data_IF_712739151129
#
_entry.id   IF_712739151129
#
_cell.length_a   1.000
_cell.length_b   1.000
_cell.length_c   1.000
_cell.angle_alpha   90.00
_cell.angle_beta   90.00
_cell.angle_gamma   90.00
#
_symmetry.space_group_name_H-M   'P 1'
#
loop_
_entity.id
_entity.type
_entity.pdbx_description
1 polymer ?
#
# COMPACT_ATOMS: atom_id res chain seq x y z
N UNK A 1 -2.36 -2.28 -4.49
CA UNK A 1 -1.01 -2.67 -4.55
C UNK A 1 0.09 -1.23 -4.77
N UNK A 2 0.77 -0.75 -3.33
CA UNK A 2 1.81 -0.36 -3.99
C UNK A 2 2.92 -1.13 -3.32
N UNK A 3 4.05 -1.43 -3.74
CA UNK A 3 4.83 -1.92 -3.49
C UNK A 3 6.31 -0.94 -3.84
N UNK A 4 6.96 -0.29 -3.02
CA UNK A 4 7.98 0.40 -3.15
C UNK A 4 9.46 -0.59 -3.46
N UNK A 5 9.35 -1.02 -4.61
CA UNK A 5 10.73 -1.38 -5.20
C UNK A 5 12.01 -1.00 -5.72
N UNK A 6 12.67 -0.27 -4.12
CA UNK A 6 13.56 0.55 -4.35
C UNK A 6 14.19 0.15 -5.62
N UNK A 7 15.07 0.90 -5.97
CA UNK A 7 16.13 0.61 -7.42
C UNK A 7 17.66 0.49 -6.80
N UNK A 8 17.60 -1.11 -6.87
CA UNK A 8 18.55 -2.05 -6.57
C UNK A 8 19.66 -1.70 -7.25
N UNK A 9 19.62 -1.29 -8.86
CA UNK A 9 20.70 -0.44 -9.93
C UNK A 9 21.76 0.49 -9.03
N UNK A 10 21.70 1.28 -8.30
CA UNK A 10 22.53 2.46 -8.04
C UNK A 10 23.99 1.16 -6.57
N UNK A 11 23.26 0.08 -6.17
CA UNK A 11 24.22 -0.97 -5.70
C UNK A 11 25.13 -1.47 -6.84
N UNK A 12 24.15 -2.41 -7.33
CA UNK A 12 24.19 -3.67 -8.64
C UNK A 12 24.90 -2.48 -9.61
N UNK A 13 25.85 -1.84 -9.96
CA UNK A 13 26.37 -1.23 -11.15
C UNK A 13 27.89 -0.24 -10.11
N UNK A 14 27.47 -0.15 -9.03
CA UNK A 14 28.63 0.38 -8.33
C UNK A 14 30.14 0.09 -8.77
N UNK A 15 30.68 0.81 -9.36
CA UNK A 15 32.56 0.93 -10.02
C UNK A 15 33.02 0.20 -8.69
N UNK A 16 32.66 -0.09 -7.23
CA UNK A 16 33.50 -1.11 -6.38
C UNK A 16 33.78 -2.30 -6.62
N UNK A 17 32.90 -2.53 -7.25
CA UNK A 17 32.33 -4.78 -7.58
C UNK A 17 33.66 -4.71 -8.50
N UNK A 18 33.56 -4.59 -9.67
CA UNK A 18 34.67 -4.20 -10.61
C UNK A 18 36.06 -3.79 -10.50
N UNK A 19 36.24 -2.76 -9.71
CA UNK A 19 37.40 -2.52 -9.41
C UNK A 19 38.23 -3.62 -8.47
N UNK A 20 39.65 -3.89 -9.19
CA UNK A 20 40.82 -4.27 -8.81
C UNK A 20 41.34 -3.24 -7.32
N UNK A 21 40.80 -3.73 -5.78
CA UNK A 21 41.50 -3.17 -4.73
C UNK A 21 42.79 -4.02 -4.18
N UNK A 22 43.54 -3.30 -4.46
CA UNK A 22 45.09 -4.14 -3.81
C UNK A 22 45.50 -3.01 -2.56
N UNK A 23 46.75 -3.07 -2.40
CA UNK A 23 47.29 -2.85 -0.91
C UNK A 23 48.16 -1.19 -1.96
N UNK A 24 48.91 -0.36 -1.18
CA UNK A 24 49.42 0.57 -1.65
C UNK A 24 50.82 -0.02 -2.30
N UNK A 25 51.01 0.28 -3.76
CA UNK A 25 52.25 -0.43 -4.28
C UNK A 25 53.68 0.33 -3.39
N UNK A 26 53.53 1.30 -2.76
CA UNK A 26 54.96 2.38 -2.54
C UNK A 26 55.59 1.48 -1.26
N UNK A 27 55.30 0.31 -0.41
CA UNK A 27 55.87 0.12 0.52
C UNK A 27 57.19 -1.12 -0.26
N UNK A 28 57.95 -1.51 0.47
CA UNK A 28 58.76 -2.53 -0.16
C UNK A 28 58.23 -3.79 -0.31
N UNK A 29 57.42 -4.29 0.68
CA UNK A 29 56.41 -5.44 0.89
C UNK A 29 55.49 -6.10 -0.51
N UNK A 30 55.23 -4.55 -0.99
CA UNK A 30 54.43 -4.59 -2.12
C UNK A 30 54.96 -5.52 -3.06
N UNK A 31 55.95 -5.28 -4.01
CA UNK A 31 56.91 -6.45 -4.82
C UNK A 31 56.18 -7.48 -5.04
N UNK A 32 56.51 -8.40 -3.63
CA UNK A 32 56.64 -9.86 -3.68
C UNK A 32 55.22 -10.01 -3.30
N UNK A 33 54.22 -9.19 -2.96
CA UNK A 33 52.89 -10.11 -3.18
C UNK A 33 52.21 -9.64 -4.73
N UNK A 34 52.77 -9.05 -5.27
CA UNK A 34 52.24 -8.26 -6.17
C UNK A 34 52.97 -9.65 -7.63
N UNK A 35 53.49 -9.84 -7.45
CA UNK A 35 54.69 -11.22 -7.89
C UNK A 35 53.60 -12.55 -8.10
N UNK A 36 53.70 -12.55 -6.53
CA UNK A 36 52.98 -14.04 -6.40
C UNK A 36 51.26 -13.85 -6.05
N UNK A 37 50.58 -13.11 -6.93
CA UNK A 37 49.77 -12.47 -6.59
C UNK A 37 48.24 -13.20 -5.49
N UNK A 38 49.24 -12.84 -4.51
CA UNK A 38 48.37 -13.52 -3.31
C UNK A 38 47.66 -12.53 -2.44
N UNK A 39 47.84 -11.11 -2.74
CA UNK A 39 47.04 -9.65 -1.56
C UNK A 39 45.95 -10.55 -1.11
N UNK A 40 44.92 -11.28 -1.32
CA UNK A 40 43.92 -11.76 -0.73
C UNK A 40 44.68 -12.52 0.66
N UNK A 41 45.23 -13.39 0.25
CA UNK A 41 46.16 -14.41 1.37
C UNK A 41 46.77 -13.37 1.95
N UNK A 42 47.37 -12.54 2.03
CA UNK A 42 48.19 -11.72 2.73
C UNK A 42 46.96 -10.97 4.04
N UNK A 43 46.19 -10.18 2.90
CA UNK A 43 44.93 -9.69 3.66
C UNK A 43 44.36 -10.72 4.45
N UNK A 44 43.86 -11.64 4.61
CA UNK A 44 43.69 -12.66 5.30
C UNK A 44 44.55 -12.78 6.57
N UNK A 45 45.75 -13.26 6.29
CA UNK A 45 46.82 -13.60 7.10
C UNK A 45 47.05 -13.10 8.36
N UNK A 46 47.02 -11.41 7.90
CA UNK A 46 47.26 -10.51 8.67
C UNK A 46 46.56 -10.19 9.69
N UNK A 47 45.31 -10.74 9.79
CA UNK A 47 44.38 -10.89 11.28
C UNK A 47 44.91 -11.80 12.16
N UNK A 48 46.05 -12.57 11.31
CA UNK A 48 46.50 -13.68 12.87
C UNK A 48 47.32 -13.27 13.56
N UNK A 49 47.94 -12.18 13.20
CA UNK A 49 49.38 -11.57 13.35
C UNK A 49 48.72 -10.82 14.62
N UNK A 50 49.33 -11.84 15.77
CA UNK A 50 49.20 -11.03 17.54
C UNK A 50 51.14 -9.78 17.61
N UNK A 51 49.80 -9.56 18.65
CA UNK A 51 51.25 -8.24 19.24
C UNK A 51 52.25 -9.35 19.85
N UNK A 52 53.13 -9.96 19.30
CA UNK A 52 54.38 -10.40 19.61
C UNK A 52 54.80 -10.43 18.73
N UNK A 53 55.83 -10.99 18.38
CA UNK A 53 57.21 -11.28 17.48
C UNK A 53 57.16 -12.86 16.62
N UNK A 54 56.26 -14.26 17.07
CA UNK A 54 56.18 -15.38 16.66
C UNK A 54 54.86 -15.38 15.20
N UNK A 55 55.69 -15.26 14.74
CA UNK A 55 54.70 -15.76 13.07
C UNK A 55 53.55 -16.95 13.56
N UNK A 56 52.45 -16.66 12.96
CA UNK A 56 51.07 -17.46 13.46
C UNK A 56 51.74 -18.88 12.26
N UNK A 57 52.02 -18.47 11.47
CA UNK A 57 52.64 -19.88 9.73
C UNK A 57 53.62 -20.50 10.52
N UNK A 58 55.06 -19.66 10.70
CA UNK A 58 56.20 -20.61 10.96
C UNK A 58 56.84 -20.93 11.95
N UNK A 59 55.81 -20.59 12.85
CA UNK A 59 55.93 -20.14 14.87
C UNK A 59 57.62 -19.96 15.13
N UNK A 60 57.80 -18.99 14.20
CA UNK A 60 59.33 -18.54 14.62
C UNK A 60 59.36 -17.09 15.00
N UNK A 61 60.03 -16.27 15.47
CA UNK A 61 60.32 -14.90 15.51
C UNK A 61 60.83 -13.65 14.58
N UNK A 62 60.49 -13.97 13.66
CA UNK A 62 60.28 -13.04 12.33
C UNK A 62 59.61 -12.25 11.88
N UNK A 63 58.43 -11.90 12.89
CA UNK A 63 57.35 -10.74 12.89
C UNK A 63 58.17 -9.46 13.52
N UNK A 64 58.83 -8.58 12.68
CA UNK A 64 59.64 -7.67 13.23
C UNK A 64 58.70 -6.11 13.45
N UNK A 65 58.69 -5.43 14.09
CA UNK A 65 58.33 -4.22 14.20
C UNK A 65 58.32 -3.36 12.75
N UNK A 66 59.58 -3.64 11.60
CA UNK A 66 59.15 -2.91 10.62
C UNK A 66 58.01 -3.52 9.60
N UNK A 67 58.51 -4.64 9.96
CA UNK A 67 57.81 -6.01 9.08
C UNK A 67 56.19 -5.73 9.34
N UNK A 68 55.45 -5.03 10.34
CA UNK A 68 54.35 -4.42 10.59
C UNK A 68 53.94 -3.54 10.28
N UNK A 69 54.55 -2.34 10.37
CA UNK A 69 54.57 -1.31 9.48
C UNK A 69 54.52 -1.55 7.84
N UNK A 70 55.04 -1.97 7.48
CA UNK A 70 54.73 -2.11 6.02
C UNK A 70 53.99 -2.93 6.13
N UNK A 71 53.09 -4.13 6.59
CA UNK A 71 51.85 -4.46 6.54
C UNK A 71 50.92 -3.32 6.45
N UNK A 72 51.01 -2.66 7.64
CA UNK A 72 50.20 -1.89 7.57
C UNK A 72 50.28 -0.55 6.48
N UNK A 73 51.41 -0.23 6.28
CA UNK A 73 51.13 0.64 5.09
C UNK A 73 50.75 0.02 3.63
N UNK A 74 51.00 -1.31 3.58
CA UNK A 74 49.88 -1.78 2.30
C UNK A 74 48.99 -1.68 2.35
N UNK A 75 48.14 -1.94 3.63
CA UNK A 75 46.67 -2.03 3.78
C UNK A 75 46.17 -0.81 4.50
N UNK A 76 46.46 0.42 3.59
CA UNK A 76 46.59 1.66 4.26
C UNK A 76 44.77 2.05 4.05
N UNK A 77 44.73 3.26 4.52
CA UNK A 77 42.95 4.30 4.58
C UNK A 77 42.18 3.83 3.40
N UNK A 78 43.20 3.25 2.06
CA UNK A 78 41.87 3.46 1.00
C UNK A 78 41.87 2.60 0.55
N UNK A 79 42.59 1.20 1.08
CA UNK A 79 42.04 -0.57 1.33
C UNK A 79 41.18 -0.42 2.27
N UNK A 80 40.94 0.12 3.24
CA UNK A 80 40.22 -0.19 4.38
C UNK A 80 39.29 0.98 4.46
N UNK A 81 38.76 2.23 3.41
CA UNK A 81 37.55 2.60 3.18
C UNK A 81 36.84 1.55 2.07
N UNK A 82 37.49 1.07 1.11
CA UNK A 82 36.85 0.16 -0.15
C UNK A 82 36.26 -1.16 0.47
N UNK A 83 36.92 -1.53 1.69
CA UNK A 83 36.71 -3.21 2.66
C UNK A 83 35.50 -2.39 3.65
N UNK A 84 35.41 -1.20 3.72
CA UNK A 84 33.88 -0.71 4.68
C UNK A 84 32.98 -0.42 3.60
N UNK A 85 32.94 0.01 2.53
CA UNK A 85 32.22 0.30 1.39
C UNK A 85 31.10 -0.90 0.74
N UNK A 86 32.43 -1.92 0.81
CA UNK A 86 31.90 -3.42 0.43
C UNK A 86 31.05 -3.71 1.37
N UNK A 87 31.35 -3.67 2.68
CA UNK A 87 30.81 -4.02 3.74
C UNK A 87 29.28 -3.64 4.04
N UNK A 88 29.23 -2.55 3.58
CA UNK A 88 27.87 -1.47 3.72
C UNK A 88 27.23 -1.98 2.21
N UNK A 89 27.64 -1.69 1.46
CA UNK A 89 27.20 -2.05 0.30
C UNK A 89 26.06 -3.43 0.23
N UNK A 90 26.87 -4.21 0.89
CA UNK A 90 26.30 -5.97 0.89
C UNK A 90 25.60 -5.53 1.74
N UNK A 91 25.00 -5.45 3.09
CA UNK A 91 24.14 -4.97 4.07
C UNK A 91 22.84 -4.50 2.97
N UNK A 92 23.46 -3.44 2.76
CA UNK A 92 22.04 -2.50 2.12
C UNK A 92 21.55 -3.39 1.56
N UNK A 93 22.06 -4.12 0.69
CA UNK A 93 21.50 -4.55 -0.85
C UNK A 93 20.82 -6.59 0.00
N UNK A 94 21.10 -6.87 1.00
CA UNK A 94 20.54 -7.87 1.48
C UNK A 94 19.62 -7.05 2.27
N UNK A 95 19.37 -6.27 2.89
CA UNK A 95 18.01 -5.77 3.73
C UNK A 95 17.32 -5.57 2.40
N UNK A 96 17.73 -4.39 1.65
CA UNK A 96 16.63 -4.25 0.22
C UNK A 96 15.98 -4.94 -0.18
N UNK A 97 16.50 -6.03 -0.87
CA UNK A 97 16.23 -7.04 -1.18
C UNK A 97 15.49 -8.05 -0.50
N UNK A 98 15.69 -8.26 0.48
CA UNK A 98 14.69 -9.13 1.44
C UNK A 98 13.35 -8.75 2.02
N UNK A 99 13.41 -7.57 2.03
CA UNK A 99 12.38 -6.51 2.24
C UNK A 99 11.84 -6.90 0.99
N UNK A 100 11.70 -6.26 -0.07
CA UNK A 100 11.40 -5.98 -1.36
C UNK A 100 10.64 -7.60 -1.68
N UNK A 101 11.33 -8.74 -1.83
CA UNK A 101 10.77 -10.06 -1.63
C UNK A 101 9.76 -10.38 -0.90
N UNK A 102 10.12 -10.32 0.59
CA UNK A 102 8.78 -10.43 1.39
C UNK A 102 7.48 -9.66 1.08
N UNK A 103 7.74 -8.43 0.80
CA UNK A 103 6.60 -7.85 0.02
C UNK A 103 5.70 -8.27 -0.85
N UNK A 104 6.39 -8.64 -1.89
CA UNK A 104 6.28 -9.59 -2.98
C UNK A 104 5.53 -10.93 -2.70
N UNK A 105 6.01 -11.37 -1.62
CA UNK A 105 5.71 -12.94 -1.46
C UNK A 105 4.07 -12.75 -0.92
N UNK A 106 3.88 -11.46 -0.29
CA UNK A 106 3.06 -11.00 0.87
C UNK A 106 1.37 -10.49 -0.71
N UNK A 107 1.90 -10.04 -1.60
CA UNK A 107 1.17 -9.40 -2.73
C UNK A 107 0.70 -11.10 -3.43
N UNK A 108 1.53 -11.67 -3.65
CA UNK A 108 1.33 -13.20 -4.29
C UNK A 108 0.12 -13.68 -3.40
N UNK A 109 0.64 -13.95 -2.10
CA UNK A 109 -0.46 -14.77 -1.27
C UNK A 109 -1.74 -14.18 -1.07
N UNK A 110 -1.90 -12.78 -0.93
CA UNK A 110 -3.37 -12.08 -0.93
C UNK A 110 -3.64 -12.32 -2.36
N UNK A 111 -3.60 -11.93 -3.59
CA UNK A 111 -3.80 -12.31 -4.80
C UNK A 111 -4.30 -13.60 -5.23
N UNK A 112 -3.83 -14.77 -4.89
CA UNK A 112 -3.46 -16.12 -5.07
C UNK A 112 -5.41 -16.35 -4.45
N UNK A 113 -5.61 -15.86 -3.38
CA UNK A 113 -6.74 -16.30 -2.50
C UNK A 113 -8.14 -15.59 -2.97
N UNK A 114 -7.71 -14.53 -4.02
CA UNK A 114 -8.49 -13.57 -4.41
C UNK A 114 -9.31 -14.02 -5.51
N UNK A 115 -10.32 -14.36 -5.80
CA UNK A 115 -11.72 -15.30 -6.71
C UNK A 115 -11.29 -13.87 -7.74
N UNK A 116 -11.68 -12.48 -7.73
CA UNK A 116 -11.71 -11.53 -8.55
C UNK A 116 -10.43 -10.83 -8.62
N UNK A 117 -9.47 -11.37 -8.53
CA UNK A 117 -7.99 -10.60 -8.70
C UNK A 117 -7.96 -10.29 -10.10
N UNK A 118 -7.08 -9.11 -10.61
CA UNK A 118 -6.34 -8.51 -11.74
C UNK A 118 -5.15 -9.04 -11.94
N UNK A 119 -4.53 -9.39 -11.30
CA UNK A 119 -3.04 -9.66 -11.37
C UNK A 119 -3.27 -11.34 -11.91
N UNK A 120 -1.66 -10.90 -12.75
CA UNK A 120 -1.58 -12.43 -13.43
C UNK A 120 -0.53 -12.64 -12.13
N UNK A 121 -1.02 -13.61 -11.45
CA UNK A 121 -0.30 -14.22 -10.31
C UNK A 121 0.80 -15.34 -10.10
N UNK A 122 0.15 -15.87 -11.48
CA UNK A 122 1.68 -17.16 -12.08
C UNK A 122 2.71 -16.48 -12.82
N UNK A 123 2.10 -15.15 -13.58
CA UNK A 123 3.53 -14.96 -14.43
C UNK A 123 3.85 -14.05 -13.17
N UNK A 124 3.47 -13.17 -12.07
CA UNK A 124 4.42 -12.36 -11.38
C UNK A 124 5.16 -13.14 -10.48
N UNK A 125 4.72 -14.45 -10.07
CA UNK A 125 5.73 -15.12 -9.48
C UNK A 125 6.76 -16.27 -9.94
N UNK A 126 6.59 -16.28 -11.31
CA UNK A 126 7.94 -16.84 -12.26
C UNK A 126 8.97 -15.24 -12.67
N UNK A 127 8.67 -14.14 -12.12
CA UNK A 127 9.18 -13.05 -12.50
C UNK A 127 9.62 -12.56 -10.96
N UNK A 128 9.09 -13.31 -9.86
CA UNK A 128 9.75 -13.22 -8.52
C UNK A 128 10.90 -14.62 -8.25
N UNK A 129 10.48 -16.08 -9.07
CA UNK A 129 11.73 -16.46 -8.70
C UNK A 129 12.99 -16.15 -9.54
N UNK A 130 12.73 -15.41 -11.01
CA UNK A 130 13.98 -14.76 -11.55
C UNK A 130 14.74 -13.87 -11.17
N UNK A 131 14.24 -12.98 -10.27
CA UNK A 131 14.68 -12.00 -9.48
C UNK A 131 15.31 -12.58 -8.28
N UNK A 132 14.87 -13.15 -7.50
CA UNK A 132 15.35 -14.07 -6.64
C UNK A 132 16.78 -14.71 -6.43
N UNK A 133 16.70 -15.52 -7.78
CA UNK A 133 17.55 -16.06 -8.32
C UNK A 133 18.94 -14.91 -8.58
N UNK A 134 18.92 -14.24 -9.01
CA UNK A 134 19.77 -13.20 -9.69
C UNK A 134 20.02 -12.55 -8.66
N UNK A 135 19.78 -11.91 -7.41
CA UNK A 135 19.57 -11.64 -6.14
C UNK A 135 20.54 -12.66 -5.65
N UNK A 136 20.28 -14.11 -5.49
CA UNK A 136 21.09 -14.73 -5.12
C UNK A 136 22.53 -14.82 -5.36
N UNK A 137 22.79 -14.87 -6.47
CA UNK A 137 23.98 -14.66 -7.41
C UNK A 137 24.66 -13.31 -6.97
N UNK A 138 24.25 -12.54 -6.93
CA UNK A 138 24.43 -11.03 -6.60
C UNK A 138 24.95 -11.01 -5.32
N UNK A 139 24.43 -11.67 -4.16
CA UNK A 139 24.77 -11.81 -2.67
C UNK A 139 26.05 -12.90 -2.86
N UNK A 140 26.20 -13.82 -3.69
CA UNK A 140 27.20 -14.56 -3.66
C UNK A 140 27.94 -14.29 -4.48
N UNK A 141 28.59 -13.25 -5.42
CA UNK A 141 29.61 -12.63 -5.89
C UNK A 141 29.96 -11.53 -5.02
N UNK A 142 29.23 -10.71 -4.03
CA UNK A 142 29.68 -9.78 -3.20
C UNK A 142 30.70 -10.29 -1.61
N UNK A 143 29.60 -11.61 -1.55
CA UNK A 143 30.38 -12.18 -0.40
C UNK A 143 31.98 -12.65 -1.47
N UNK A 144 32.31 -13.08 -2.57
CA UNK A 144 33.23 -13.42 -3.08
C UNK A 144 34.16 -11.67 -3.15
N UNK A 145 33.62 -11.10 -3.33
CA UNK A 145 34.63 -9.52 -3.54
C UNK A 145 34.74 -9.62 -2.43
N UNK A 146 33.89 -9.83 -1.23
CA UNK A 146 34.94 -9.19 0.18
C UNK A 146 35.61 -9.87 0.95
N UNK A 147 35.89 -11.29 0.00
CA UNK A 147 37.59 -12.31 0.11
C UNK A 147 38.35 -11.77 -0.13
N UNK A 148 38.03 -11.75 -1.43
CA UNK A 148 39.03 -11.39 -2.98
C UNK A 148 38.96 -9.78 -3.36
N UNK A 149 39.45 -8.96 -2.93
CA UNK A 149 38.88 -8.03 -3.03
C UNK A 149 40.02 -7.58 -4.21
N UNK A 150 41.12 -8.29 -4.67
CA UNK A 150 42.03 -8.20 -5.82
C UNK A 150 41.36 -8.47 -7.14
N UNK A 151 40.12 -9.09 -7.21
CA UNK A 151 39.55 -9.59 -8.62
C UNK A 151 38.36 -9.02 -8.69
N UNK A 152 37.90 -8.73 -10.07
CA UNK A 152 36.67 -7.85 -10.39
C UNK A 152 35.46 -8.96 -10.50
N UNK A 153 34.45 -8.86 -9.80
CA UNK A 153 33.37 -9.27 -10.02
C UNK A 153 32.14 -8.08 -10.68
N UNK A 154 31.25 -9.07 -11.70
CA UNK A 154 30.51 -8.05 -12.49
C UNK A 154 28.71 -8.26 -11.59
N UNK A 155 28.13 -7.80 -10.81
CA UNK A 155 26.89 -8.31 -10.35
C UNK A 155 26.00 -8.21 -11.97
N UNK A 156 24.97 -8.70 -11.50
CA UNK A 156 23.73 -9.31 -12.90
C UNK A 156 22.64 -8.14 -12.65
N UNK A 157 22.25 -7.09 -13.44
CA UNK A 157 21.32 -6.40 -13.63
C UNK A 157 19.87 -7.23 -12.88
N UNK A 158 18.86 -6.68 -12.23
CA UNK A 158 17.76 -6.93 -11.65
C UNK A 158 16.89 -5.74 -12.06
N UNK A 159 16.95 -4.81 -13.14
CA UNK A 159 15.91 -3.87 -13.63
C UNK A 159 15.16 -4.22 -14.72
N UNK A 160 15.16 -5.14 -15.47
CA UNK A 160 14.62 -5.79 -16.51
C UNK A 160 13.20 -6.28 -15.38
N UNK A 161 13.65 -7.52 -14.31
CA UNK A 161 12.12 -8.20 -13.32
C UNK A 161 11.64 -6.74 -12.95
N UNK A 162 12.43 -5.71 -12.25
CA UNK A 162 11.68 -5.09 -11.47
C UNK A 162 10.39 -4.35 -12.06
N UNK A 163 11.17 -4.01 -13.86
CA UNK A 163 9.74 -2.90 -14.17
C UNK A 163 9.11 -3.83 -14.56
N UNK A 164 9.87 -5.39 -15.22
CA UNK A 164 7.95 -6.15 -15.55
C UNK A 164 7.37 -6.16 -14.30
N UNK A 165 7.84 -6.57 -13.05
CA UNK A 165 6.85 -6.39 -12.09
C UNK A 165 6.27 -4.77 -11.85
N UNK A 166 6.95 -4.04 -12.22
CA UNK A 166 6.02 -2.77 -11.66
C UNK A 166 4.53 -2.50 -12.85
N UNK A 167 4.97 -2.99 -14.37
CA UNK A 167 4.28 -3.15 -15.24
C UNK A 167 2.88 -4.43 -14.98
N UNK A 168 2.83 -5.25 -14.14
CA UNK A 168 2.33 -6.50 -14.00
C UNK A 168 1.19 -5.27 -12.66
N UNK A 169 1.83 -5.06 -11.84
CA UNK A 169 0.55 -4.24 -10.95
C UNK A 169 0.00 -3.22 -11.28
N UNK A 170 0.94 -2.27 -12.39
CA UNK A 170 0.18 -1.45 -13.28
C UNK A 170 -1.02 -1.75 -13.84
N UNK A 171 -0.73 -2.92 -14.71
CA UNK A 171 -1.93 -3.26 -15.65
C UNK A 171 -2.87 -3.90 -14.72
N UNK A 172 -2.73 -4.36 -13.51
CA UNK A 172 -3.66 -4.85 -12.67
C UNK A 172 -4.20 -3.79 -12.30
N UNK A 173 -3.76 -2.46 -11.43
CA UNK A 173 -4.60 -1.63 -10.83
C UNK A 173 -5.27 -0.61 -11.72
N UNK A 174 -4.86 -0.97 -13.18
CA UNK A 174 -5.93 -0.07 -14.54
C UNK A 174 -6.98 -0.92 -14.67
N UNK A 175 -7.05 -2.28 -14.23
CA UNK A 175 -7.99 -3.09 -15.08
C UNK A 175 -9.17 -2.68 -14.00
N UNK A 176 -8.34 -2.49 -12.35
CA UNK A 176 -9.34 -2.16 -11.10
C UNK A 176 -9.99 -0.75 -11.36
N UNK A 177 -8.96 -0.02 -11.99
CA UNK A 177 -9.53 1.54 -12.20
C UNK A 177 -10.66 1.30 -13.11
N UNK A 178 -10.87 0.50 -14.33
CA UNK A 178 -11.83 0.53 -15.46
C UNK A 178 -13.21 -0.26 -14.92
N UNK A 179 -12.87 -1.58 -14.12
CA UNK A 179 -13.95 -1.89 -13.59
C UNK A 179 -15.03 -1.28 -12.51
N UNK A 180 -14.15 -0.25 -11.52
CA UNK A 180 -14.81 0.90 -10.74
C UNK A 180 -15.27 1.76 -11.37
N UNK A 181 -14.88 2.32 -12.70
CA UNK A 181 -15.42 2.67 -13.29
C UNK A 181 -16.75 2.47 -14.02
N UNK A 182 -16.91 1.55 -14.63
CA UNK A 182 -17.58 0.49 -15.22
C UNK A 182 -19.04 0.14 -13.80
N UNK A 183 -18.68 0.05 -12.97
CA UNK A 183 -19.32 0.19 -11.80
C UNK A 183 -20.62 0.94 -11.80
N UNK A 184 -19.72 2.51 -11.45
CA UNK A 184 -20.36 3.83 -11.35
C UNK A 184 -21.32 4.33 -12.35
N UNK A 185 -20.63 3.73 -13.86
CA UNK A 185 -21.31 4.14 -14.69
C UNK A 185 -23.24 3.06 -14.79
N UNK A 186 -23.11 1.61 -14.32
CA UNK A 186 -24.10 1.17 -14.31
C UNK A 186 -25.22 1.65 -13.09
N UNK A 187 -24.69 2.05 -12.47
CA UNK A 187 -25.27 2.74 -11.06
C UNK A 187 -26.35 3.86 -11.75
N UNK A 188 -25.35 4.81 -11.97
CA UNK A 188 -25.70 6.14 -12.77
C UNK A 188 -27.23 5.57 -14.15
N UNK A 189 -26.62 4.63 -15.09
CA UNK A 189 -27.65 4.59 -15.80
C UNK A 189 -29.01 3.78 -15.06
N UNK A 190 -28.77 3.07 -13.77
CA UNK A 190 -29.79 2.49 -13.70
C UNK A 190 -31.06 3.63 -12.33
N UNK A 191 -29.62 4.63 -12.09
CA UNK A 191 -30.65 5.78 -11.39
C UNK A 191 -31.59 7.00 -12.16
N UNK A 192 -31.15 6.84 -13.59
CA UNK A 192 -31.74 7.37 -14.87
C UNK A 192 -32.56 6.92 -15.42
N UNK A 193 -32.51 5.65 -15.38
CA UNK A 193 -34.02 4.31 -15.99
C UNK A 193 -34.84 4.76 -15.15
N UNK A 194 -34.74 4.19 -13.31
CA UNK A 194 -35.90 4.74 -12.85
C UNK A 194 -36.63 6.11 -12.72
N UNK A 195 -36.17 7.30 -12.90
CA UNK A 195 -36.48 8.63 -13.06
C UNK A 195 -37.13 8.70 -14.34
N UNK A 196 -36.81 8.34 -15.34
CA UNK A 196 -37.21 8.28 -17.00
C UNK A 196 -38.58 7.08 -16.77
N UNK A 197 -38.89 6.24 -16.18
CA UNK A 197 -39.99 5.21 -15.78
C UNK A 197 -40.76 6.83 -14.68
N UNK A 198 -40.37 6.79 -14.10
CA UNK A 198 -41.63 7.57 -12.73
C UNK A 198 -41.59 8.35 -13.79
N UNK A 199 -41.04 9.54 -14.48
CA UNK A 199 -41.32 10.56 -15.53
C UNK A 199 -42.58 10.04 -16.65
N UNK A 200 -42.25 9.30 -16.72
CA UNK A 200 -43.33 8.32 -18.10
C UNK A 200 -44.52 7.51 -17.30
N UNK A 201 -44.24 7.35 -16.23
CA UNK A 201 -45.76 6.91 -15.38
C UNK A 201 -46.58 7.99 -15.26
N UNK A 202 -45.95 9.04 -14.82
CA UNK A 202 -46.58 10.45 -13.89
C UNK A 202 -47.50 11.44 -15.84
N UNK A 203 -46.49 11.19 -16.48
CA UNK A 203 -46.93 11.79 -17.52
C UNK A 203 -48.14 10.91 -18.04
N UNK A 204 -48.51 9.61 -18.33
CA UNK A 204 -49.11 8.93 -18.95
C UNK A 204 -50.47 8.57 -18.04
N UNK A 205 -50.52 8.48 -16.42
CA UNK A 205 -51.47 8.65 -15.78
C UNK A 205 -51.83 10.38 -15.68
N UNK A 206 -51.32 10.99 -15.83
CA UNK A 206 -51.35 12.70 -15.59
C UNK A 206 -53.01 13.32 -15.28
N UNK A 207 -54.03 12.83 -16.93
CA UNK A 207 -55.66 12.94 -16.66
C UNK A 207 -56.20 12.37 -14.90
N UNK A 208 -55.49 11.17 -14.83
CA UNK A 208 -56.29 10.14 -13.74
C UNK A 208 -55.84 10.77 -12.70
N UNK A 209 -54.53 11.01 -12.36
CA UNK A 209 -54.09 11.68 -11.21
C UNK A 209 -54.46 13.01 -10.83
N UNK A 210 -54.90 13.78 -12.36
CA UNK A 210 -55.49 15.07 -11.81
C UNK A 210 -57.06 14.99 -11.20
N UNK A 211 -57.41 14.29 -11.81
CA UNK A 211 -59.13 13.78 -11.90
C UNK A 211 -59.15 13.20 -10.65
N UNK A 212 -58.25 12.06 -9.74
CA UNK A 212 -58.00 11.91 -8.52
C UNK A 212 -58.28 12.78 -7.27
N UNK A 213 -57.42 13.36 -7.69
CA UNK A 213 -56.96 15.08 -7.01
C UNK A 213 -58.29 15.79 -6.43
N UNK A 214 -58.17 16.06 -7.64
CA UNK A 214 -59.71 16.69 -7.58
C UNK A 214 -60.85 15.93 -7.15
N UNK A 215 -60.70 14.76 -7.07
CA UNK A 215 -62.04 14.17 -6.44
C UNK A 215 -62.16 14.36 -5.06
N UNK A 216 -60.50 13.96 -4.53
CA UNK A 216 -60.10 13.87 -2.74
C UNK A 216 -59.93 15.33 -2.26
N UNK A 217 -59.88 16.31 -3.16
CA UNK A 217 -59.61 17.60 -2.60
C UNK A 217 -61.58 18.35 -2.51
N UNK A 218 -62.07 17.72 -3.77
CA UNK A 218 -63.82 17.72 -2.90
C UNK A 218 -64.25 17.30 -1.75
N UNK A 219 -63.95 16.02 -1.87
CA UNK A 219 -64.43 15.00 -0.67
C UNK A 219 -64.01 15.60 0.63
N UNK A 220 -63.10 15.88 0.80
CA UNK A 220 -62.36 16.56 2.09
C UNK A 220 -62.52 17.97 2.31
N UNK A 221 -62.71 18.46 1.14
CA UNK A 221 -63.92 19.68 1.59
C UNK A 221 -65.49 19.72 1.92
N UNK A 222 -65.94 18.65 1.12
CA UNK A 222 -67.15 18.18 2.13
C UNK A 222 -67.13 17.76 3.15
N UNK A 223 -66.02 16.82 3.73
CA UNK A 223 -65.83 16.53 4.91
C UNK A 223 -66.02 17.58 6.16
N UNK A 224 -64.76 18.53 5.74
CA UNK A 224 -64.52 19.47 6.21
C UNK A 224 -65.93 20.72 6.72
N UNK A 225 -66.50 20.85 5.94
CA UNK A 225 -67.75 21.62 5.87
C UNK A 225 -68.98 20.97 6.55
N UNK A 226 -69.13 19.23 6.60
CA UNK A 226 -70.06 18.40 7.53
C UNK A 226 -69.50 18.54 8.97
N UNK A 227 -68.14 18.43 9.26
CA UNK A 227 -67.56 18.45 10.64
C UNK A 227 -67.53 19.86 11.05
N UNK A 228 -67.67 21.01 10.52
CA UNK A 228 -67.88 22.24 10.93
C UNK A 228 -69.68 22.77 10.86
N UNK A 229 -70.85 22.22 10.12
CA UNK A 229 -72.18 21.87 10.38
C UNK A 229 -72.94 21.44 11.81
N UNK A 230 -71.82 20.39 12.03
CA UNK A 230 -72.17 19.33 12.70
C UNK A 230 -72.15 20.47 14.31
N UNK A 231 -70.55 21.03 14.39
CA UNK A 231 -70.00 21.90 14.91
C UNK A 231 -71.10 23.06 15.64
N UNK A 232 -71.37 23.62 14.73
CA UNK A 232 -72.52 24.57 14.55
C UNK A 232 -73.59 24.30 15.13
N UNK A 233 -74.49 23.03 14.58
CA UNK A 233 -75.49 22.88 15.45
C UNK A 233 -75.42 22.02 16.48
N UNK A 234 -74.55 21.38 17.49
CA UNK A 234 -73.90 21.15 18.50
C UNK A 234 -74.02 22.64 19.34
N UNK A 235 -73.43 23.37 18.92
CA UNK A 235 -73.65 25.14 19.75
C UNK A 235 -75.46 25.32 19.69
N UNK A 236 -76.38 25.16 18.37
CA UNK A 236 -77.47 25.78 18.80
C UNK A 236 -78.06 24.80 19.98
N UNK A 237 -77.96 23.47 19.41
CA UNK A 237 -78.69 22.75 20.53
C UNK A 237 -78.36 22.90 21.97
N UNK A 238 -76.82 23.52 22.14
CA UNK A 238 -76.48 23.98 23.48
C UNK A 238 -77.03 25.07 24.07
N UNK A 239 -77.00 25.76 22.98
CA UNK A 239 -77.94 27.16 23.44
C UNK A 239 -79.38 26.96 23.49
N UNK A 240 -80.08 26.30 22.81
CA UNK A 240 -81.55 25.75 22.63
C UNK A 240 -81.52 25.31 24.32
N UNK A 241 -80.94 24.18 24.92
CA UNK A 241 -81.23 23.62 26.70
C UNK A 241 -81.04 24.78 27.32
N UNK A 242 -79.78 25.62 26.74
CA UNK A 242 -79.87 26.51 28.10
C UNK A 242 -80.86 27.40 27.95
N UNK A 243 -81.72 28.05 27.02
CA UNK A 243 -83.30 28.88 27.16
C UNK A 243 -83.96 27.67 27.83
N UNK A 244 -84.28 26.40 27.19
CA UNK A 244 -84.64 25.76 27.55
C UNK A 244 -84.96 26.05 29.68
N UNK A 245 -83.82 25.41 29.68
CA UNK A 245 -83.69 25.36 31.19
C UNK A 245 -83.60 26.76 32.10
N UNK A 246 -83.74 27.99 31.19
CA UNK A 246 -83.98 29.54 31.86
C UNK A 246 -85.56 29.27 31.79
N UNK A 247 -86.19 29.35 30.88
CA UNK A 247 -87.78 28.95 30.53
C UNK A 247 -88.37 28.42 32.03
N UNK A 248 -87.64 27.07 32.14
CA UNK A 248 -88.47 26.12 33.25
C UNK A 248 -87.92 26.74 34.66
N UNK A 249 -86.61 27.73 34.68
CA UNK A 249 -86.40 28.41 35.96
C UNK A 249 -87.58 28.93 36.13
N UNK A 250 -87.78 30.14 35.22
CA UNK A 250 -88.90 31.19 34.82
C UNK A 250 -90.28 30.34 35.09
N UNK A 251 -90.23 29.55 34.51
CA UNK A 251 -92.08 28.84 35.00
C UNK A 251 -92.10 28.35 36.36
N UNK A 252 -91.57 27.84 37.03
CA UNK A 252 -90.86 27.14 38.14
C UNK A 252 -91.14 28.08 39.76
N UNK A 253 -90.56 29.41 38.92
CA UNK A 253 -90.88 30.65 39.82
C UNK A 253 -92.03 31.34 39.68
N UNK A 254 -92.90 31.17 38.87
CA UNK A 254 -94.62 31.31 38.60
C UNK A 254 -94.72 30.63 39.55
N UNK A 255 -94.33 29.08 39.26
CA UNK A 255 -95.41 28.34 39.86
C UNK A 255 -95.30 28.49 41.58
N UNK A 256 -94.22 28.65 41.74
CA UNK A 256 -93.95 28.86 43.34
C UNK A 256 -94.21 29.90 43.83
N UNK A 257 -95.16 31.00 42.97
CA UNK A 257 -95.52 32.29 43.82
C UNK A 257 -97.07 31.92 43.41
N UNK A 258 -97.66 30.86 42.80
CA UNK A 258 -99.48 30.78 42.76
C UNK A 258 -99.37 29.68 43.79
N UNK A 259 -98.72 28.91 44.46
CA UNK A 259 -99.29 28.36 45.69
C UNK A 259 -99.01 29.23 46.83
#
# INVERSE_FOLDING_TARGET
>A
MECDLTDFDSIENHSIWEQKIVGSGGVAIADLIKKLSNEDWVAQGREYVEDNSICPFCQKETITEEFKKQLESYFDTSYQESTDTIKKMKEDYTNKTAEALERLNEIIKTEQNNSQTKLDTENLKRIIETLRSKINANQQKMLDKSKEMSRSFKLDNTKNEIDAIKDLIKKANEQIANYNEMIKDIEKQKKSCKEQTWKFLINEFKSDIQEYNKKYCGLEKGINNLEKEISENQEKVKKLENEIKELEKKHGKHKAHCQ
#
